data_IF_606862839219
#
_entry.id   IF_606862839219
#
_cell.length_a   1.000
_cell.length_b   1.000
_cell.length_c   1.000
_cell.angle_alpha   90.00
_cell.angle_beta   90.00
_cell.angle_gamma   90.00
#
_symmetry.space_group_name_H-M   'P 1'
#
loop_
_entity.id
_entity.type
_entity.pdbx_description
1 polymer ?
#
# COMPACT_ATOMS: atom_id res chain seq x y z
N UNK A 1 18.87 21.73 -9.62
CA UNK A 1 17.01 21.23 -9.66
C UNK A 1 17.26 20.01 -9.05
N UNK A 2 16.04 19.69 -8.23
CA UNK A 2 15.50 18.43 -7.52
C UNK A 2 15.34 17.73 -8.36
N UNK A 3 15.70 16.37 -8.34
CA UNK A 3 15.45 15.10 -10.02
C UNK A 3 14.30 15.09 -9.66
N UNK A 4 13.14 15.82 -10.67
CA UNK A 4 12.13 15.50 -10.65
C UNK A 4 12.03 14.37 -12.38
N UNK A 5 11.29 13.26 -11.81
CA UNK A 5 11.36 12.22 -12.85
C UNK A 5 9.96 13.22 -14.15
N UNK A 6 10.72 13.21 -15.20
CA UNK A 6 9.90 14.25 -16.42
C UNK A 6 8.06 13.98 -16.20
N UNK A 7 8.28 12.61 -16.20
CA UNK A 7 6.79 11.70 -16.42
C UNK A 7 6.14 12.16 -14.78
N UNK A 8 6.39 12.99 -14.14
CA UNK A 8 5.76 12.49 -12.28
C UNK A 8 4.42 12.95 -12.85
N UNK A 9 3.98 14.26 -13.58
CA UNK A 9 2.36 14.46 -13.64
C UNK A 9 1.60 13.43 -14.88
N UNK A 10 2.08 12.77 -15.37
CA UNK A 10 1.46 11.75 -16.43
C UNK A 10 1.51 10.23 -15.13
N UNK A 11 2.32 10.16 -14.31
CA UNK A 11 2.23 9.28 -13.41
C UNK A 11 0.81 9.14 -12.55
N UNK A 12 1.32 10.47 -11.59
CA UNK A 12 0.49 11.06 -11.24
C UNK A 12 -1.20 11.01 -11.68
N UNK A 13 -1.86 11.26 -12.79
CA UNK A 13 -2.34 11.45 -13.76
C UNK A 13 -3.28 10.12 -13.52
N UNK A 14 -2.21 9.01 -14.03
CA UNK A 14 -2.33 7.59 -14.44
C UNK A 14 -3.31 6.64 -13.14
N UNK A 15 -2.78 6.88 -12.07
CA UNK A 15 -3.01 6.42 -10.71
C UNK A 15 -4.16 7.09 -10.32
N UNK A 16 -4.88 8.08 -10.44
CA UNK A 16 -5.79 9.14 -9.77
C UNK A 16 -6.90 8.14 -10.48
N UNK A 17 -7.57 7.69 -9.63
CA UNK A 17 -9.01 7.12 -9.47
C UNK A 17 -10.30 7.98 -8.80
N UNK A 18 -11.03 8.49 -9.31
CA UNK A 18 -12.30 8.87 -8.77
C UNK A 18 -12.85 7.94 -7.83
N UNK A 19 -13.68 8.75 -6.52
CA UNK A 19 -14.52 7.63 -5.60
C UNK A 19 -15.47 7.14 -6.59
N UNK A 20 -15.97 8.09 -7.20
CA UNK A 20 -17.34 7.67 -7.90
C UNK A 20 -17.23 6.70 -8.88
N UNK A 21 -15.97 6.42 -9.63
CA UNK A 21 -15.61 5.55 -10.29
C UNK A 21 -15.99 4.19 -10.39
N UNK A 22 -16.91 3.69 -10.93
CA UNK A 22 -16.72 2.01 -10.77
C UNK A 22 -16.34 1.02 -11.74
N UNK A 23 -15.54 1.90 -13.22
CA UNK A 23 -15.36 1.49 -14.01
C UNK A 23 -13.30 1.24 -14.23
N UNK A 24 -12.95 1.78 -13.15
CA UNK A 24 -11.62 1.80 -13.27
C UNK A 24 -10.57 0.73 -13.40
N UNK A 25 -11.08 -0.26 -13.26
CA UNK A 25 -10.76 -1.59 -13.62
C UNK A 25 -11.18 -2.21 -15.07
N UNK A 26 -11.59 -1.26 -15.86
CA UNK A 26 -11.45 -1.96 -17.25
C UNK A 26 -10.38 -1.71 -18.02
N UNK A 27 -10.51 -3.01 -18.87
CA UNK A 27 -9.55 -3.69 -19.16
C UNK A 27 -8.14 -3.01 -19.60
N UNK A 28 -8.46 -2.17 -20.27
CA UNK A 28 -7.21 -1.06 -20.69
C UNK A 28 -6.31 -0.42 -19.43
N UNK A 29 -7.68 0.06 -18.65
CA UNK A 29 -6.85 1.09 -17.24
C UNK A 29 -6.61 0.31 -16.49
N UNK A 30 -7.19 -1.21 -16.37
CA UNK A 30 -6.43 -1.85 -15.16
C UNK A 30 -5.42 -2.18 -15.49
N UNK A 31 -4.55 -2.53 -16.54
CA UNK A 31 -3.19 -3.15 -16.87
C UNK A 31 -2.54 -1.53 -16.71
N UNK A 32 -2.86 -0.24 -17.26
CA UNK A 32 -2.35 0.79 -16.96
C UNK A 32 -1.80 1.17 -15.37
N UNK A 33 -3.08 0.89 -14.66
CA UNK A 33 -3.19 1.01 -13.40
C UNK A 33 -2.03 0.14 -12.71
N UNK A 34 -1.98 -1.26 -12.91
CA UNK A 34 -1.13 -1.87 -12.53
C UNK A 34 0.51 -1.83 -12.64
N UNK A 35 0.57 -1.09 -13.93
CA UNK A 35 1.92 -0.94 -14.48
C UNK A 35 2.17 0.80 -13.75
N UNK A 36 1.69 1.43 -13.58
CA UNK A 36 2.03 3.20 -12.92
C UNK A 36 1.96 2.35 -11.53
N UNK A 37 1.14 1.47 -10.84
CA UNK A 37 1.58 1.27 -9.51
C UNK A 37 2.71 1.00 -9.20
N UNK A 38 3.43 -0.24 -9.47
CA UNK A 38 4.44 -0.24 -9.66
C UNK A 38 5.69 0.54 -9.86
N UNK A 39 5.10 1.01 -10.91
CA UNK A 39 6.63 2.47 -11.43
C UNK A 39 6.56 3.63 -10.19
N UNK A 40 5.75 3.32 -9.63
CA UNK A 40 5.56 4.60 -8.02
C UNK A 40 6.28 3.93 -6.80
N UNK A 41 6.24 2.60 -6.84
CA UNK A 41 6.60 2.18 -6.01
C UNK A 41 8.15 1.83 -6.05
N UNK A 42 8.76 1.21 -7.46
CA UNK A 42 9.67 1.03 -7.75
C UNK A 42 10.47 2.33 -7.71
N UNK A 43 10.44 3.58 -8.29
CA UNK A 43 10.51 5.13 -8.18
C UNK A 43 10.84 5.38 -6.42
N UNK A 44 9.86 5.26 -6.08
CA UNK A 44 10.28 5.30 -3.86
C UNK A 44 11.01 4.46 -3.64
N UNK A 45 11.34 3.29 -4.02
CA UNK A 45 11.85 2.50 -3.38
C UNK A 45 13.28 2.67 -3.70
N UNK A 46 13.74 3.07 -5.32
CA UNK A 46 15.57 3.28 -5.73
C UNK A 46 15.75 4.74 -4.78
N UNK A 47 14.65 5.34 -4.86
CA UNK A 47 15.45 7.12 -3.89
C UNK A 47 14.79 7.43 -3.17
N UNK A 48 15.25 8.29 -1.87
CA UNK A 48 14.20 8.14 -0.56
C UNK A 48 13.74 10.03 -1.15
N UNK A 49 14.55 10.80 -2.54
CA UNK A 49 14.56 12.24 -2.49
C UNK A 49 13.03 11.82 -3.14
N UNK A 50 12.62 10.50 -4.08
CA UNK A 50 11.91 10.25 -4.99
C UNK A 50 10.37 10.14 -3.96
N UNK A 51 10.52 9.56 -2.55
CA UNK A 51 9.52 9.50 -1.95
C UNK A 51 8.80 10.76 -1.27
N UNK A 52 10.03 11.42 -0.86
CA UNK A 52 9.74 12.60 -0.48
C UNK A 52 8.90 13.95 -1.44
N UNK A 53 9.77 14.00 -3.04
CA UNK A 53 8.76 14.45 -3.80
C UNK A 53 7.49 14.44 -3.73
N UNK A 54 6.86 12.88 -3.64
CA UNK A 54 5.80 12.12 -4.10
C UNK A 54 5.04 12.50 -2.53
N UNK A 55 5.54 12.64 -1.54
CA UNK A 55 4.45 13.31 -0.61
C UNK A 55 4.22 14.85 -0.97
N UNK A 56 4.91 15.38 -1.19
CA UNK A 56 4.99 17.15 -1.26
C UNK A 56 4.01 17.28 -2.38
N UNK A 57 3.79 16.41 -3.61
CA UNK A 57 3.28 16.38 -5.19
C UNK A 57 1.90 15.70 -4.65
N UNK A 58 1.41 15.25 -3.37
CA UNK A 58 0.08 14.82 -3.18
C UNK A 58 -0.23 13.42 -3.31
N UNK A 59 0.79 12.74 -3.47
CA UNK A 59 1.10 11.20 -3.51
C UNK A 59 -0.03 10.69 -2.54
N UNK A 60 -0.26 10.66 -1.35
CA UNK A 60 -0.62 10.03 -0.50
C UNK A 60 -1.85 10.10 -0.82
N UNK A 61 -2.81 10.91 -0.64
CA UNK A 61 -4.38 11.13 -1.36
C UNK A 61 -4.63 10.25 -2.48
N UNK A 62 -3.93 10.42 -3.33
CA UNK A 62 -3.93 9.60 -4.58
C UNK A 62 -3.94 7.94 -4.00
N UNK A 63 -3.28 7.65 -3.97
CA UNK A 63 -2.57 6.41 -3.37
C UNK A 63 -3.90 5.95 -2.31
N UNK A 64 -4.16 6.43 -1.29
CA UNK A 64 -4.95 6.29 -0.02
C UNK A 64 -6.37 5.78 -0.97
N UNK A 65 -6.68 7.08 -2.19
CA UNK A 65 -8.09 6.71 -2.33
C UNK A 65 -8.06 5.32 -3.59
N UNK A 66 -6.55 5.11 -4.30
CA UNK A 66 -6.90 4.15 -5.13
C UNK A 66 -6.84 2.99 -4.63
N UNK A 67 -6.52 2.55 -3.43
CA UNK A 67 -6.46 1.50 -2.38
C UNK A 67 -7.52 1.53 -1.70
N UNK A 68 -8.19 2.59 -1.30
CA UNK A 68 -10.29 2.28 -0.86
C UNK A 68 -10.74 1.59 -2.21
N UNK A 69 -10.20 2.32 -3.35
CA UNK A 69 -11.35 1.52 -4.25
C UNK A 69 -10.80 0.39 -4.60
N UNK A 70 -9.90 -0.21 -4.46
CA UNK A 70 -8.97 -2.02 -4.78
C UNK A 70 -9.46 -2.40 -3.34
N UNK A 71 -9.68 -2.52 -2.53
CA UNK A 71 -10.00 -2.94 -0.70
C UNK A 71 -11.79 -3.02 -0.94
N UNK A 72 -12.71 -2.49 -2.20
CA UNK A 72 -14.03 -2.16 -2.37
C UNK A 72 -13.68 -3.74 -2.60
N UNK A 73 -12.98 -4.37 -3.96
CA UNK A 73 -13.23 -4.96 -4.68
C UNK A 73 -12.21 -6.81 -4.82
N UNK A 74 -11.37 -6.34 -3.84
CA UNK A 74 -10.47 -7.56 -3.02
C UNK A 74 -11.53 -8.59 -2.18
N UNK A 75 -10.56 -9.89 -1.84
CA UNK A 75 -11.25 -10.33 -0.94
C UNK A 75 -9.99 -11.08 0.17
N UNK A 76 -9.82 -11.80 1.27
CA UNK A 76 -9.15 -12.54 2.12
C UNK A 76 -8.33 -13.18 0.60
N UNK A 77 -9.29 -14.10 0.41
CA UNK A 77 -8.99 -15.24 -0.56
C UNK A 77 -8.97 -14.79 -2.11
N UNK A 78 -8.52 -13.36 -2.34
CA UNK A 78 -8.40 -12.99 -4.01
C UNK A 78 -7.38 -13.31 -4.19
N UNK A 79 -6.59 -14.16 -5.37
CA UNK A 79 -4.93 -14.55 -5.95
C UNK A 79 -4.61 -13.41 -6.10
N UNK A 80 -3.40 -13.50 -5.78
CA UNK A 80 -1.94 -12.60 -6.56
C UNK A 80 -1.87 -12.38 -7.91
N UNK A 81 -2.87 -12.88 -8.68
CA UNK A 81 -2.63 -12.65 -10.34
C UNK A 81 -3.89 -11.49 -10.44
N UNK A 82 -4.24 -11.20 -9.67
CA UNK A 82 -5.52 -10.54 -10.12
C UNK A 82 -5.12 -9.17 -9.84
N UNK A 83 -5.25 -8.28 -10.62
CA UNK A 83 -5.15 -6.92 -11.13
C UNK A 83 -5.20 -6.36 -10.05
N UNK A 84 -6.32 -6.25 -9.48
CA UNK A 84 -7.06 -5.48 -8.06
C UNK A 84 -5.71 -5.74 -7.03
N UNK A 85 -5.22 -6.94 -6.53
CA UNK A 85 -4.60 -7.24 -5.58
C UNK A 85 -2.90 -7.01 -6.12
N UNK A 86 -2.78 -7.19 -7.26
CA UNK A 86 -1.60 -6.57 -7.63
C UNK A 86 -1.30 -5.09 -7.34
N UNK A 87 -2.26 -4.24 -7.71
CA UNK A 87 -2.09 -3.21 -7.39
C UNK A 87 -2.27 -2.84 -5.88
N UNK A 88 -3.04 -3.22 -5.10
CA UNK A 88 -2.95 -3.44 -3.44
C UNK A 88 -1.74 -3.47 -3.30
N UNK A 89 -1.03 -4.43 -3.60
CA UNK A 89 0.00 -5.31 -3.32
C UNK A 89 1.67 -3.68 -3.57
N UNK A 90 1.34 -3.22 -4.87
CA UNK A 90 2.25 -2.12 -4.76
C UNK A 90 1.74 -0.90 -4.54
N UNK A 91 1.00 -0.63 -3.92
CA UNK A 91 0.62 0.92 -3.58
C UNK A 91 1.18 0.30 -1.83
N UNK A 92 0.80 -0.79 -1.20
CA UNK A 92 1.56 -0.96 0.37
C UNK A 92 2.68 -0.87 0.33
N UNK A 93 3.80 -1.45 -1.12
CA UNK A 93 4.69 -1.19 -1.09
C UNK A 93 5.71 0.00 -0.74
N UNK A 94 4.62 0.94 -1.62
CA UNK A 94 4.74 2.50 -1.56
C UNK A 94 4.49 2.79 0.18
N UNK A 95 3.56 2.62 0.55
CA UNK A 95 3.55 3.13 1.45
C UNK A 95 4.32 2.54 2.72
N UNK A 96 5.12 1.46 2.61
CA UNK A 96 5.98 0.90 3.33
C UNK A 96 7.32 1.76 3.09
N UNK A 97 7.70 2.38 2.41
CA UNK A 97 8.58 3.33 1.87
C UNK A 97 8.28 4.48 2.29
N UNK A 98 7.26 5.22 2.15
CA UNK A 98 6.71 6.24 2.38
C UNK A 98 6.88 6.84 3.96
N UNK A 99 6.14 5.65 4.84
CA UNK A 99 5.80 5.74 6.16
C UNK A 99 7.17 5.73 6.97
N UNK A 100 8.25 5.92 6.58
CA UNK A 100 9.62 6.07 6.98
C UNK A 100 9.66 8.29 7.46
N UNK A 101 8.74 8.65 6.79
CA UNK A 101 9.18 10.14 6.32
C UNK A 101 7.56 10.77 7.50
N UNK A 102 7.90 11.20 8.26
CA UNK A 102 7.53 11.90 8.91
C UNK A 102 6.12 12.67 8.57
N UNK A 103 6.46 13.56 7.38
CA UNK A 103 4.86 14.30 6.48
C UNK A 103 4.40 13.50 5.87
N UNK A 104 4.73 12.03 5.34
CA UNK A 104 4.32 11.24 5.16
C UNK A 104 3.19 10.56 6.27
N UNK A 105 3.83 10.30 7.71
CA UNK A 105 3.04 9.63 8.59
C UNK A 105 1.62 10.41 8.79
N UNK A 106 2.13 11.83 8.71
CA UNK A 106 0.90 12.83 9.60
C UNK A 106 -0.14 12.91 8.19
N UNK A 107 -0.06 12.88 7.24
CA UNK A 107 -1.00 12.99 5.75
C UNK A 107 -1.62 11.88 6.12
N UNK A 108 -0.92 10.31 6.26
CA UNK A 108 -1.43 8.80 6.15
C UNK A 108 -2.49 9.00 7.21
N UNK A 109 -2.51 9.74 8.92
CA UNK A 109 -3.39 9.89 9.77
C UNK A 109 -4.22 10.91 9.34
N UNK A 110 -4.28 11.73 8.69
CA UNK A 110 -4.96 12.79 8.23
C UNK A 110 -5.92 12.33 7.24
N UNK A 111 -5.71 11.21 6.58
CA UNK A 111 -6.52 10.41 5.66
C UNK A 111 -7.55 9.23 6.36
N UNK A 112 -8.95 9.95 6.47
CA UNK A 112 -10.25 8.64 6.81
C UNK A 112 -9.84 7.46 6.39
N UNK A 113 -10.14 6.56 6.83
CA UNK A 113 -10.18 4.96 6.49
C UNK A 113 -8.49 4.79 5.66
N UNK A 114 -7.27 5.75 5.98
CA UNK A 114 -6.48 4.72 5.20
C UNK A 114 -5.94 4.12 6.08
N UNK A 115 -6.28 4.31 7.82
CA UNK A 115 -5.28 3.16 8.86
C UNK A 115 -6.15 2.32 8.67
N UNK A 116 -7.32 2.00 8.71
CA UNK A 116 -8.26 0.78 8.36
C UNK A 116 -7.59 -0.32 7.04
N UNK A 117 -7.93 0.61 5.81
CA UNK A 117 -7.57 -0.26 4.64
C UNK A 117 -5.99 -0.71 4.58
N UNK A 118 -4.81 -0.05 5.39
CA UNK A 118 -3.97 -0.80 5.62
C UNK A 118 -3.74 -1.66 6.53
N UNK A 119 -4.63 -1.78 7.53
CA UNK A 119 -4.80 -2.77 8.90
C UNK A 119 -5.51 -4.20 8.21
N UNK A 120 -6.28 -3.96 6.76
CA UNK A 120 -7.02 -4.68 6.47
C UNK A 120 -6.19 -5.75 5.41
N UNK A 121 -5.03 -5.08 4.70
CA UNK A 121 -4.34 -5.54 4.25
C UNK A 121 -3.64 -6.39 4.53
N UNK A 122 -3.43 -6.71 5.73
CA UNK A 122 -3.00 -7.94 6.15
C UNK A 122 -3.77 -9.48 6.05
N UNK A 123 -5.20 -9.23 5.93
CA UNK A 123 -5.65 -10.46 5.51
C UNK A 123 -5.81 -11.25 4.62
N UNK A 124 -5.05 -10.24 3.15
CA UNK A 124 -5.15 -10.54 2.39
C UNK A 124 -3.99 -12.19 1.45
N UNK A 125 -4.58 -13.17 2.50
CA UNK A 125 -3.98 -14.18 2.73
C UNK A 125 -3.16 -14.75 1.78
N UNK A 126 -3.83 -14.82 0.34
CA UNK A 126 -3.06 -15.07 -1.08
C UNK A 126 -2.40 -14.27 -1.81
N UNK A 127 -1.87 -13.12 -0.93
CA UNK A 127 -1.15 -11.53 -1.41
C UNK A 127 0.07 -11.72 -0.51
N UNK A 128 1.31 -12.90 -0.35
CA UNK A 128 2.13 -12.76 0.67
C UNK A 128 2.75 -11.04 0.63
N UNK A 129 3.16 -10.47 -0.51
CA UNK A 129 3.98 -9.25 -0.93
C UNK A 129 2.99 -8.00 -0.06
N UNK A 130 1.46 -7.91 -0.08
CA UNK A 130 0.34 -6.92 0.48
C UNK A 130 0.31 -7.11 1.75
N UNK A 131 0.68 -8.61 2.64
CA UNK A 131 0.50 -8.79 4.21
C UNK A 131 1.80 -7.97 4.31
N UNK A 132 3.48 -8.60 3.93
CA UNK A 132 4.53 -8.03 4.51
C UNK A 132 5.04 -6.94 4.23
N UNK A 133 4.54 -6.18 3.10
CA UNK A 133 4.51 -4.68 3.20
C UNK A 133 3.27 -3.48 4.28
N UNK A 134 2.57 -3.94 4.57
CA UNK A 134 1.20 -3.44 5.53
C UNK A 134 1.70 -3.85 6.74
N UNK A 135 2.48 -5.08 7.14
CA UNK A 135 3.46 -5.20 8.61
C UNK A 135 4.60 -4.23 8.97
N UNK A 136 4.92 -4.27 7.73
CA UNK A 136 6.21 -2.56 7.43
C UNK A 136 5.62 -1.54 7.84
N UNK A 137 4.51 -1.35 7.01
CA UNK A 137 3.94 0.17 7.03
C UNK A 137 3.46 0.19 8.49
N UNK A 138 2.80 -0.82 8.88
CA UNK A 138 1.91 -0.59 10.54
C UNK A 138 3.28 -0.43 11.66
N UNK A 139 4.87 -1.34 11.88
CA UNK A 139 5.61 -0.77 12.39
C UNK A 139 6.17 0.43 12.17
N UNK A 140 6.44 0.89 10.86
CA UNK A 140 6.97 2.60 11.11
C UNK A 140 5.67 3.68 11.46
N UNK A 141 4.42 3.33 11.40
CA UNK A 141 3.54 4.18 12.00
C UNK A 141 3.62 3.99 13.42
N UNK A 142 3.54 2.96 14.25
CA UNK A 142 3.50 2.73 15.54
C UNK A 142 4.68 3.57 16.30
N UNK A 143 5.36 4.35 15.74
CA UNK A 143 6.38 5.33 16.43
C UNK A 143 5.49 6.55 16.70
N UNK A 144 4.15 6.64 16.63
CA UNK A 144 3.79 7.81 16.75
C UNK A 144 2.35 7.47 17.76
N UNK A 145 1.76 8.33 19.21
CA UNK A 145 1.07 7.83 19.74
C UNK A 145 -0.28 7.92 19.41
N UNK A 146 -0.17 8.82 18.36
CA UNK A 146 -1.38 9.06 17.65
C UNK A 146 -2.12 8.08 17.12
N UNK A 147 -0.74 7.75 15.90
CA UNK A 147 -1.19 6.79 14.97
C UNK A 147 -1.10 5.08 15.65
N UNK A 148 -0.80 4.95 17.02
CA UNK A 148 -1.03 3.89 17.52
C UNK A 148 -2.08 3.95 17.96
N UNK A 149 -2.80 4.88 18.32
CA UNK A 149 -4.12 5.12 18.45
C UNK A 149 -5.46 4.80 17.99
N UNK A 150 -5.14 5.54 16.42
CA UNK A 150 -5.55 4.81 15.06
C UNK A 150 -5.31 3.15 14.97
N UNK A 151 -4.43 2.84 15.08
CA UNK A 151 -3.87 1.37 14.68
C UNK A 151 -4.89 0.35 15.69
N UNK A 152 -5.04 0.84 16.71
CA UNK A 152 -5.98 -0.04 17.79
C UNK A 152 -7.12 -0.01 17.82
N UNK A 153 -7.53 1.08 17.42
CA UNK A 153 -8.88 1.49 16.92
C UNK A 153 -9.45 0.73 15.52
N UNK A 154 -8.44 0.29 14.64
CA UNK A 154 -8.82 -0.35 13.61
C UNK A 154 -8.37 -1.63 14.02
N UNK A 155 -8.07 -1.86 14.91
CA UNK A 155 -8.43 -3.97 15.56
C UNK A 155 -6.75 -4.34 15.12
N UNK A 156 -6.19 -3.58 15.68
CA UNK A 156 -4.87 -3.83 14.04
C UNK A 156 -3.96 -5.01 15.29
N UNK A 157 -4.31 -5.77 16.42
CA UNK A 157 -3.65 -6.62 17.31
C UNK A 157 -4.61 -8.16 16.74
N UNK A 158 -5.64 -7.79 16.50
CA UNK A 158 -6.40 -9.02 16.12
C UNK A 158 -6.04 -9.89 14.53
N UNK A 159 -5.15 -8.80 13.85
CA UNK A 159 -4.30 -9.33 12.90
C UNK A 159 -3.06 -9.54 12.99
N UNK A 160 -2.66 -9.20 13.49
CA UNK A 160 -1.07 -9.29 13.78
C UNK A 160 -1.04 -10.79 14.53
N UNK A 161 -1.75 -10.59 15.61
CA UNK A 161 -1.64 -12.10 16.44
C UNK A 161 -2.10 -13.23 15.79
N UNK A 162 -2.56 -13.63 14.54
CA UNK A 162 -2.55 -14.23 14.35
C UNK A 162 -1.91 -14.98 13.29
N UNK A 163 -1.09 -13.84 12.76
CA UNK A 163 0.13 -14.13 11.76
C UNK A 163 1.36 -14.38 12.34
N UNK A 164 1.73 -13.58 13.78
CA UNK A 164 2.59 -14.24 14.49
C UNK A 164 2.40 -15.81 15.11
N UNK A 165 1.42 -15.99 15.27
CA UNK A 165 1.37 -17.14 15.88
C UNK A 165 0.97 -18.18 14.72
N UNK A 166 0.37 -18.00 12.89
CA UNK A 166 0.60 -18.87 12.10
C UNK A 166 1.72 -19.01 12.05
N UNK A 167 2.69 -19.89 13.05
CA UNK A 167 4.44 -20.21 12.54
C UNK A 167 4.25 -21.65 11.38
N UNK A 168 4.68 -21.16 10.01
CA UNK A 168 4.61 -22.07 9.30
C UNK A 168 5.95 -22.88 9.29
N UNK A 169 6.05 -24.30 10.00
CA UNK A 169 7.47 -24.98 9.81
C UNK A 169 7.85 -25.37 8.29
N UNK A 170 6.95 -24.92 7.52
CA UNK A 170 7.29 -25.45 6.11
C UNK A 170 8.55 -24.59 5.28
N UNK A 171 8.58 -23.58 5.93
CA UNK A 171 9.68 -22.64 5.61
C UNK A 171 10.94 -23.19 5.43
N UNK A 172 11.47 -24.17 6.30
CA UNK A 172 12.78 -24.93 6.26
C UNK A 172 12.96 -26.03 5.33
N UNK A 173 11.67 -26.47 4.67
CA UNK A 173 11.44 -27.79 4.03
C UNK A 173 11.96 -27.45 2.62
N UNK A 174 12.20 -26.40 2.34
CA UNK A 174 12.62 -25.65 0.42
C UNK A 174 13.93 -24.69 0.32
N UNK A 175 14.90 -24.91 1.27
CA UNK A 175 16.01 -24.64 1.83
C UNK A 175 17.08 -26.10 1.65
N UNK A 176 16.12 -27.78 1.57
CA UNK A 176 17.09 -28.50 1.78
C UNK A 176 16.71 -29.00 0.81
N UNK A 177 15.91 -29.23 -0.49
CA UNK A 177 16.00 -29.88 -1.53
C UNK A 177 16.81 -28.79 -3.08
#
# INVERSE_FOLDING_TARGET
MPFKYAGYPMLLSAITVDKDDNNFLSSDRAHLLVASSELVWLMCESSPFNGEELVRDGGIPLLATLLSRCMCVVQPTTPATELSATIVASIMRTFSVLSQFESARTEMLEFSGLVDDIVHCTELELVPAAIDAALQTIAHLSISSEIQNALLKAGVLWYLIPLLLQYDAHGLELAVK
#
